data_IF_445828770328
#
_entry.id   IF_445828770328
#
_cell.length_a   1.000
_cell.length_b   1.000
_cell.length_c   1.000
_cell.angle_alpha   90.00
_cell.angle_beta   90.00
_cell.angle_gamma   90.00
#
_symmetry.space_group_name_H-M   'P 1'
#
loop_
_entity.id
_entity.type
_entity.pdbx_description
1 polymer ?
#
# COMPACT_ATOMS: atom_id res chain seq x y z
N UNK A 1 3.34 -1.88 7.96
CA UNK A 1 2.82 -2.09 7.66
C UNK A 1 0.99 -1.93 7.57
N UNK A 2 0.48 -3.20 8.23
CA UNK A 2 -1.43 -2.75 8.40
C UNK A 2 -2.21 -1.24 8.69
N UNK A 3 -1.27 -0.63 9.56
CA UNK A 3 -1.68 1.31 9.37
C UNK A 3 -1.68 1.80 8.03
N UNK A 4 -1.09 1.82 6.88
CA UNK A 4 -0.75 2.15 5.68
C UNK A 4 -1.98 1.65 4.86
N UNK A 5 -2.21 0.11 5.27
CA UNK A 5 -3.34 -0.27 4.52
C UNK A 5 -4.94 0.51 4.65
N UNK A 6 -4.56 0.16 6.24
CA UNK A 6 -6.13 0.40 7.09
C UNK A 6 -6.33 1.93 6.47
N UNK A 7 -5.42 3.08 6.05
CA UNK A 7 -5.61 4.42 6.08
C UNK A 7 -6.33 4.60 4.69
N UNK A 8 -5.68 3.61 3.53
CA UNK A 8 -6.34 3.66 2.41
C UNK A 8 -8.21 3.16 2.32
N UNK A 9 -7.74 2.35 3.50
CA UNK A 9 -9.80 1.61 3.06
C UNK A 9 -10.58 2.67 3.82
N UNK A 10 -9.99 3.06 5.08
CA UNK A 10 -10.76 4.53 5.87
C UNK A 10 -10.64 5.83 5.27
N UNK A 11 -9.91 5.95 4.27
CA UNK A 11 -10.25 7.15 3.97
C UNK A 11 -10.72 6.62 2.20
N UNK A 12 -11.22 5.42 2.39
CA UNK A 12 -12.25 5.39 0.58
C UNK A 12 -13.42 5.09 1.37
N UNK A 13 -13.43 4.55 2.17
CA UNK A 13 -15.30 4.83 3.20
C UNK A 13 -15.31 5.82 3.08
N UNK A 14 -14.76 6.69 4.15
CA UNK A 14 -15.14 7.89 4.25
C UNK A 14 -15.07 9.36 3.44
N UNK A 15 -14.54 9.39 2.04
CA UNK A 15 -14.53 10.23 1.20
C UNK A 15 -14.66 8.86 -0.81
N UNK A 16 -15.76 8.15 -0.63
CA UNK A 16 -15.99 7.47 -1.81
C UNK A 16 -15.45 8.40 -3.36
N UNK A 17 -15.84 9.35 -3.39
CA UNK A 17 -16.00 9.46 -4.91
C UNK A 17 -14.55 10.45 -4.63
N UNK A 18 -13.91 11.20 -3.55
CA UNK A 18 -12.86 11.69 -3.61
C UNK A 18 -11.67 10.55 -3.76
N UNK A 19 -12.12 9.07 -3.06
CA UNK A 19 -11.14 8.12 -3.57
C UNK A 19 -10.75 8.02 -5.26
N UNK A 20 -11.91 7.39 -5.67
CA UNK A 20 -11.85 7.38 -7.12
C UNK A 20 -11.34 8.53 -7.99
N UNK A 21 -11.97 9.50 -7.55
CA UNK A 21 -11.12 10.50 -8.41
C UNK A 21 -9.40 10.66 -8.02
N UNK A 22 -8.80 10.46 -6.83
CA UNK A 22 -7.69 10.83 -6.36
C UNK A 22 -6.85 9.26 -7.02
N UNK A 23 -7.62 8.14 -7.05
CA UNK A 23 -6.75 6.69 -7.26
C UNK A 23 -7.35 6.56 -9.11
N UNK A 24 -7.77 6.81 -9.62
CA UNK A 24 -8.54 6.45 -11.25
C UNK A 24 -7.29 7.35 -12.12
N UNK A 25 -7.93 8.07 -13.09
CA UNK A 25 -6.54 8.59 -13.75
C UNK A 25 -6.18 9.82 -13.07
N UNK A 26 -6.22 10.27 -12.24
CA UNK A 26 -5.71 11.22 -11.48
C UNK A 26 -4.28 10.99 -11.69
N UNK A 27 -3.91 10.06 -10.93
CA UNK A 27 -1.93 9.78 -10.24
C UNK A 27 -1.32 9.73 -12.24
N UNK A 28 -2.01 9.02 -12.86
CA UNK A 28 -1.39 9.40 -14.27
C UNK A 28 -0.81 10.90 -14.54
N UNK A 29 -1.51 11.73 -14.11
CA UNK A 29 -1.25 13.39 -14.48
C UNK A 29 0.13 14.14 -13.63
N UNK A 30 0.89 13.43 -12.98
CA UNK A 30 1.53 13.88 -12.59
C UNK A 30 2.75 13.31 -11.51
N UNK A 31 3.37 12.18 -12.93
CA UNK A 31 4.40 11.20 -12.15
C UNK A 31 5.05 11.98 -10.97
N UNK A 32 5.89 12.77 -11.93
CA UNK A 32 7.18 13.24 -10.68
C UNK A 32 6.15 13.71 -9.04
N UNK A 33 5.22 13.85 -9.28
CA UNK A 33 4.66 14.49 -7.71
C UNK A 33 4.75 12.85 -6.93
N UNK A 34 4.04 11.80 -7.13
CA UNK A 34 4.46 10.65 -6.89
C UNK A 34 5.63 10.14 -6.90
N UNK A 35 6.60 10.31 -7.79
CA UNK A 35 7.28 9.84 -7.17
C UNK A 35 7.97 10.24 -6.33
N UNK A 36 8.15 11.55 -5.86
CA UNK A 36 8.80 12.21 -4.51
C UNK A 36 8.06 11.91 -3.71
N UNK A 37 6.58 11.90 -3.44
CA UNK A 37 5.68 11.18 -2.22
C UNK A 37 6.26 9.69 -1.72
N UNK A 38 6.77 8.88 -2.78
CA UNK A 38 6.80 7.53 -2.68
C UNK A 38 8.90 7.24 -2.05
N UNK A 39 9.60 8.61 -2.57
CA UNK A 39 10.69 8.46 -2.10
C UNK A 39 11.34 7.96 -0.85
N UNK A 40 10.46 8.19 0.35
CA UNK A 40 10.49 7.66 1.40
C UNK A 40 10.60 6.58 1.95
N UNK A 41 9.89 5.56 0.84
CA UNK A 41 9.52 4.31 0.63
C UNK A 41 10.48 3.85 0.23
N UNK A 42 10.66 4.13 -0.72
CA UNK A 42 11.66 3.77 -1.69
C UNK A 42 13.16 3.75 -1.15
N UNK A 43 13.75 4.53 -0.56
CA UNK A 43 14.85 4.31 0.48
C UNK A 43 14.74 3.53 1.53
N UNK A 44 13.12 2.97 2.20
CA UNK A 44 13.34 2.17 3.35
C UNK A 44 13.56 0.84 2.26
N UNK A 45 13.21 0.89 1.16
CA UNK A 45 13.90 -0.46 0.14
C UNK A 45 14.96 -0.17 -0.50
N UNK A 46 16.16 0.51 -0.10
CA UNK A 46 17.61 0.66 -0.44
C UNK A 46 17.71 1.86 -1.66
N UNK A 47 16.03 2.44 -1.68
CA UNK A 47 16.66 3.68 -2.90
C UNK A 47 17.25 3.57 -4.40
N UNK A 48 17.50 2.67 -4.90
CA UNK A 48 17.46 2.11 -5.97
C UNK A 48 16.23 2.52 -7.29
N UNK A 49 16.62 2.03 -8.76
CA UNK A 49 15.75 1.87 -9.42
C UNK A 49 14.52 0.41 -9.15
N UNK A 50 14.55 -0.47 -8.72
CA UNK A 50 13.87 -1.48 -8.32
C UNK A 50 13.52 -1.11 -7.20
N UNK A 51 13.58 -0.68 -6.09
CA UNK A 51 13.16 0.06 -4.85
C UNK A 51 11.85 1.22 -5.30
N UNK A 52 12.20 1.83 -6.13
CA UNK A 52 11.23 2.90 -6.64
C UNK A 52 10.19 1.93 -6.87
N UNK A 53 10.62 0.96 -8.15
CA UNK A 53 9.47 0.26 -8.52
C UNK A 53 8.41 -0.44 -7.39
N UNK A 54 9.10 -1.38 -6.78
CA UNK A 54 8.61 -1.47 -5.53
C UNK A 54 7.44 -0.73 -5.10
N UNK A 55 8.11 0.50 -4.33
CA UNK A 55 7.28 1.55 -3.74
C UNK A 55 5.95 1.44 -4.38
N UNK A 56 6.17 1.84 -5.74
CA UNK A 56 4.87 2.27 -6.72
C UNK A 56 3.98 0.98 -6.84
N UNK A 57 4.65 0.38 -6.88
CA UNK A 57 3.62 -1.04 -6.88
C UNK A 57 2.95 -1.55 -5.47
N UNK A 58 3.56 -1.08 -4.40
CA UNK A 58 2.93 -1.35 -3.20
C UNK A 58 1.64 -0.16 -3.35
N UNK A 59 1.87 0.96 -3.64
CA UNK A 59 0.73 1.91 -3.73
C UNK A 59 -0.39 1.31 -4.63
N UNK A 60 0.20 1.18 -5.81
CA UNK A 60 -0.69 0.34 -6.69
C UNK A 60 -1.96 -0.73 -6.36
N UNK A 61 -1.02 -1.58 -5.68
CA UNK A 61 -1.61 -2.75 -5.19
C UNK A 61 -3.18 -1.99 -4.11
N UNK A 62 -3.05 -1.36 -3.09
CA UNK A 62 -3.13 -0.87 -1.86
C UNK A 62 -4.83 -0.06 -2.40
N UNK A 63 -4.39 0.79 -3.50
CA UNK A 63 -5.48 1.86 -4.18
C UNK A 63 -5.86 0.95 -4.79
N UNK A 64 -5.55 -0.40 -5.79
CA UNK A 64 -6.67 -1.54 -6.07
C UNK A 64 -7.40 -1.97 -5.43
N UNK A 65 -6.92 -2.58 -4.43
CA UNK A 65 -7.52 -3.19 -3.33
C UNK A 65 -8.80 -2.42 -2.31
N UNK A 66 -8.92 -1.32 -2.29
CA UNK A 66 -9.65 0.00 -1.31
C UNK A 66 -10.87 0.16 -2.47
N UNK A 67 -10.48 0.16 -3.97
CA UNK A 67 -11.51 0.53 -5.06
C UNK A 67 -12.54 -0.26 -5.16
N UNK A 68 -12.06 -1.73 -5.54
CA UNK A 68 -12.68 -3.02 -5.60
C UNK A 68 -13.23 -3.18 -3.96
N UNK A 69 -12.46 -2.86 -2.61
CA UNK A 69 -13.58 -3.10 -1.84
C UNK A 69 -14.85 -2.17 -1.79
N UNK A 70 -14.43 -1.26 -1.95
CA UNK A 70 -15.64 0.20 -1.97
C UNK A 70 -17.05 0.20 -3.00
N UNK A 71 -16.26 -0.56 -4.20
CA UNK A 71 -17.19 -0.82 -5.27
C UNK A 71 -18.24 -2.39 -4.89
N UNK A 72 -17.40 -3.47 -4.21
CA UNK A 72 -18.31 -4.34 -4.20
C UNK A 72 -19.12 -4.74 -2.34
N UNK A 73 -18.54 -4.42 -1.68
CA UNK A 73 -18.45 -4.63 -0.37
C UNK A 73 -18.84 -5.91 0.33
N UNK A 74 -18.69 -6.63 -0.16
CA UNK A 74 -19.19 -7.78 -0.47
C UNK A 74 -17.64 -9.03 0.90
N UNK A 75 -17.21 -8.50 1.38
CA UNK A 75 -15.96 -8.43 2.36
C UNK A 75 -15.81 -7.38 3.34
N UNK A 76 -15.88 -7.90 4.97
CA UNK A 76 -15.74 -6.93 5.82
C UNK A 76 -14.58 -6.36 5.69
N UNK A 77 -14.39 -4.95 5.86
CA UNK A 77 -13.45 -4.63 5.70
C UNK A 77 -12.21 -4.58 6.36
N UNK A 78 -12.33 -5.12 7.91
CA UNK A 78 -11.06 -5.54 8.59
C UNK A 78 -10.10 -6.93 7.82
N UNK A 79 -11.07 -7.99 7.04
CA UNK A 79 -10.86 -8.96 6.95
C UNK A 79 -10.01 -8.44 5.49
N UNK A 80 -10.61 -7.43 4.56
CA UNK A 80 -9.95 -7.42 3.46
C UNK A 80 -8.27 -6.09 3.81
N UNK A 81 -8.96 -5.34 4.68
CA UNK A 81 -7.34 -4.97 5.42
C UNK A 81 -6.27 -5.95 5.56
N UNK A 82 -6.31 -7.12 6.56
CA UNK A 82 -5.63 -8.60 6.58
C UNK A 82 -5.26 -8.85 5.50
N UNK A 83 -6.17 -9.35 5.05
CA UNK A 83 -5.82 -10.19 3.22
C UNK A 83 -4.87 -9.56 2.17
N UNK A 84 -4.85 -7.98 2.28
CA UNK A 84 -4.26 -7.05 1.60
C UNK A 84 -2.62 -6.64 2.38
N UNK A 85 -2.75 -6.62 3.71
CA UNK A 85 -1.49 -6.66 4.45
C UNK A 85 -0.58 -8.08 4.50
N UNK A 86 -1.26 -9.52 4.31
CA UNK A 86 -0.66 -10.18 4.15
C UNK A 86 0.36 -10.90 2.74
N UNK A 87 -1.26 -10.26 1.57
CA UNK A 87 0.33 -10.08 0.34
C UNK A 87 0.94 -9.38 0.35
N UNK A 88 0.82 -8.01 1.11
CA UNK A 88 2.05 -6.99 0.33
C UNK A 88 3.39 -7.82 1.35
N UNK A 89 3.00 -8.26 2.22
CA UNK A 89 3.93 -9.02 3.53
C UNK A 89 4.91 -9.80 2.29
N UNK A 90 4.34 -10.85 2.45
CA UNK A 90 4.84 -12.50 1.54
C UNK A 90 5.77 -11.69 -0.08
N UNK A 91 4.80 -10.77 -0.38
CA UNK A 91 5.39 -9.92 -1.89
C UNK A 91 7.01 -9.40 -1.34
N UNK A 92 6.80 -8.36 -0.64
CA UNK A 92 8.03 -7.87 0.03
C UNK A 92 9.13 -8.98 0.06
N UNK A 93 9.06 -9.63 1.11
CA UNK A 93 9.94 -11.01 1.19
C UNK A 93 9.92 -11.59 0.05
N UNK A 94 9.45 -12.09 -0.89
CA UNK A 94 9.89 -12.35 -1.90
C UNK A 94 11.01 -11.38 -2.61
N UNK A 95 10.76 -10.18 -2.58
CA UNK A 95 11.58 -9.71 -3.72
C UNK A 95 12.94 -9.79 -3.21
N UNK A 96 13.50 -10.30 -2.02
CA UNK A 96 14.92 -10.34 -1.96
C UNK A 96 15.52 -11.43 -2.58
N UNK A 97 14.80 -12.32 -3.20
CA UNK A 97 15.01 -13.36 -3.82
C UNK A 97 15.65 -12.88 -5.16
N UNK A 98 15.33 -11.19 -5.39
CA UNK A 98 15.69 -10.71 -6.91
C UNK A 98 16.60 -9.28 -6.51
N UNK A 99 17.34 -9.27 -5.20
CA UNK A 99 17.87 -8.59 -5.13
C UNK A 99 17.99 -7.16 -4.27
N UNK A 100 16.09 -6.88 -4.02
CA UNK A 100 15.77 -5.59 -3.27
C UNK A 100 15.47 -6.07 -1.97
N UNK A 101 16.62 -5.38 -1.37
CA UNK A 101 16.69 -5.11 0.64
C UNK A 101 15.81 -4.57 0.90
N UNK A 102 15.25 -5.08 1.82
CA UNK A 102 14.06 -4.39 2.65
C UNK A 102 15.25 -3.94 4.16
N UNK A 103 15.53 -2.99 4.09
CA UNK A 103 16.15 -2.50 6.08
C UNK A 103 14.39 -2.64 6.86
N UNK A 104 15.22 -3.10 8.21
CA UNK A 104 14.26 -3.82 9.67
C UNK A 104 13.17 -2.65 10.14
N UNK A 105 12.60 -1.73 9.16
CA UNK A 105 11.85 -0.31 9.25
C UNK A 105 10.41 -1.33 9.95
N UNK A 106 9.94 -2.52 8.92
CA UNK A 106 9.32 -2.80 9.63
C UNK A 106 8.87 -4.62 10.10
N UNK A 107 9.06 -4.49 11.32
CA UNK A 107 9.30 -6.06 12.24
C UNK A 107 7.67 -6.25 12.34
N UNK A 108 7.28 -7.23 11.61
CA UNK A 108 6.50 -7.88 11.85
C UNK A 108 5.86 -8.12 13.34
N UNK A 109 6.95 -9.05 13.90
CA UNK A 109 6.39 -8.96 15.70
C UNK A 109 6.35 -7.49 16.67
N UNK A 110 6.80 -6.30 15.69
CA UNK A 110 6.58 -5.10 16.68
C UNK A 110 5.43 -4.31 16.37
N UNK A 111 4.84 -4.85 15.07
CA UNK A 111 3.48 -4.06 15.10
C UNK A 111 2.43 -5.01 16.00
N UNK A 112 1.36 -3.99 16.77
CA UNK A 112 0.23 -4.51 17.30
C UNK A 112 -0.82 -4.32 16.39
N UNK A 113 -1.58 -5.63 16.05
CA UNK A 113 -2.53 -5.81 15.19
C UNK A 113 -3.40 -4.85 15.62
N UNK A 114 -3.59 -4.52 14.53
CA UNK A 114 -3.95 -2.52 14.25
C UNK A 114 -5.98 -3.14 15.29
N UNK A 115 -5.56 -2.28 16.02
CA UNK A 115 -7.04 -2.67 16.90
C UNK A 115 -8.16 -1.65 16.28
N UNK A 116 -8.78 -1.84 15.21
CA UNK A 116 -10.18 -1.13 14.84
C UNK A 116 -11.32 -0.94 15.61
N UNK A 117 -11.88 -0.10 16.36
CA UNK A 117 -12.37 0.22 17.09
C UNK A 117 -13.56 1.01 16.77
#
# INVERSE_FOLDING_TARGET
MAKVVAQHFLYAQGNPDGYRNATGDGPARHPEVIEERLAPLAAAFGGGPEARLVARSVLALVEAAALRWLDRQDLPMDRAIEVVTELMWGGIEATERVGVHHFRVWDRDREPAPQFS
#
